data_IF_292662032291
#
_entry.id   IF_292662032291
#
_cell.length_a   1.000
_cell.length_b   1.000
_cell.length_c   1.000
_cell.angle_alpha   90.00
_cell.angle_beta   90.00
_cell.angle_gamma   90.00
#
_symmetry.space_group_name_H-M   'P 1'
#
loop_
_entity.id
_entity.type
_entity.pdbx_description
1 polymer ?
#
# COMPACT_ATOMS: atom_id res chain seq x y z
N UNK A 1 -3.69 45.94 56.98
CA UNK A 1 -4.52 44.57 56.56
C UNK A 1 -3.39 44.37 55.19
N UNK A 2 -2.53 43.40 55.65
CA UNK A 2 -1.46 42.86 54.76
C UNK A 2 -1.83 41.35 54.32
N UNK A 3 -1.18 41.57 53.07
CA UNK A 3 -1.46 40.49 51.75
C UNK A 3 -0.04 39.78 51.72
N UNK A 4 -0.23 38.73 52.15
CA UNK A 4 1.24 37.78 52.21
C UNK A 4 1.10 37.00 50.58
N UNK A 5 1.83 37.18 49.84
CA UNK A 5 2.26 36.43 48.35
C UNK A 5 3.45 35.06 48.83
N UNK A 6 2.72 34.38 48.55
CA UNK A 6 3.74 32.87 48.58
C UNK A 6 3.77 32.20 47.27
N UNK A 7 5.35 32.51 47.08
CA UNK A 7 5.87 32.10 45.99
C UNK A 7 5.95 30.19 45.76
N UNK A 8 5.32 29.85 45.20
CA UNK A 8 6.04 28.57 45.08
C UNK A 8 6.99 28.19 43.98
N UNK A 9 8.07 27.27 44.27
CA UNK A 9 9.28 26.99 43.68
C UNK A 9 9.14 25.58 43.35
N UNK A 10 8.67 25.85 42.18
CA UNK A 10 8.95 24.15 40.91
C UNK A 10 10.01 23.65 41.00
N UNK A 11 10.38 22.50 41.66
CA UNK A 11 11.26 21.65 41.69
C UNK A 11 11.34 20.97 40.30
N UNK A 12 12.25 21.23 38.89
CA UNK A 12 12.44 20.86 38.00
C UNK A 12 13.65 19.23 38.36
N UNK A 13 13.02 18.08 38.24
CA UNK A 13 13.61 16.54 38.58
C UNK A 13 14.18 16.24 37.65
N UNK A 14 15.07 16.43 37.09
CA UNK A 14 15.86 15.72 36.07
C UNK A 14 16.35 14.32 36.23
N UNK A 15 15.35 13.38 35.36
CA UNK A 15 15.72 12.24 35.21
C UNK A 15 16.51 11.77 34.21
N UNK A 16 17.86 11.69 34.49
CA UNK A 16 19.17 11.11 33.73
C UNK A 16 18.81 9.56 33.08
N UNK A 17 18.02 9.35 31.45
CA UNK A 17 18.39 8.05 31.05
C UNK A 17 19.57 7.59 30.83
N UNK A 18 19.34 6.19 31.45
CA UNK A 18 21.04 5.12 31.65
C UNK A 18 20.81 4.47 30.10
N UNK A 19 22.08 4.95 29.33
CA UNK A 19 22.30 4.15 28.24
C UNK A 19 22.16 2.72 28.68
N UNK A 20 21.88 1.48 28.53
CA UNK A 20 22.28 0.40 28.00
C UNK A 20 22.04 -0.36 26.69
N UNK A 21 23.64 -0.71 25.92
CA UNK A 21 24.00 -1.11 25.27
C UNK A 21 24.11 -3.04 25.66
N UNK A 22 23.58 -3.96 24.88
CA UNK A 22 24.73 -5.23 24.64
C UNK A 22 23.47 -5.97 24.16
N UNK A 23 23.29 -6.69 23.26
CA UNK A 23 24.23 -7.83 23.11
C UNK A 23 23.82 -7.88 21.47
N UNK A 24 24.61 -8.36 20.87
CA UNK A 24 24.85 -9.13 19.48
C UNK A 24 24.93 -10.63 20.02
N UNK A 25 23.79 -11.76 19.26
CA UNK A 25 23.68 -12.95 18.79
C UNK A 25 23.67 -13.29 17.12
N UNK A 26 24.55 -13.56 17.29
CA UNK A 26 24.97 -14.23 15.98
C UNK A 26 24.36 -15.65 16.24
N UNK A 27 23.71 -16.24 14.93
CA UNK A 27 23.33 -17.53 14.79
C UNK A 27 24.12 -18.11 13.23
N UNK A 28 24.86 -18.78 13.28
CA UNK A 28 25.83 -19.31 11.72
C UNK A 28 24.61 -20.68 11.88
N UNK A 29 24.32 -20.56 10.49
CA UNK A 29 25.03 -22.28 9.93
C UNK A 29 23.34 -23.15 9.81
N UNK A 30 23.28 -22.99 8.92
CA UNK A 30 23.45 -24.95 8.45
C UNK A 30 23.25 -24.82 6.91
N UNK A 31 23.86 -24.82 6.11
CA UNK A 31 24.24 -25.73 4.73
C UNK A 31 23.42 -26.84 4.37
N UNK A 32 22.24 -27.29 3.86
CA UNK A 32 21.61 -28.49 3.62
C UNK A 32 21.82 -28.31 1.94
N UNK A 33 22.89 -29.02 1.31
CA UNK A 33 22.36 -29.35 -0.45
C UNK A 33 22.46 -30.85 -0.33
N UNK A 34 21.52 -31.05 -1.22
CA UNK A 34 21.36 -32.15 -1.91
C UNK A 34 19.45 -31.34 -2.84
N UNK A 35 19.85 -32.18 -4.21
CA UNK A 35 20.53 -32.89 -4.99
C UNK A 35 19.84 -33.40 -6.40
N UNK A 36 20.65 -33.26 -7.38
CA UNK A 36 19.97 -33.27 -8.60
C UNK A 36 19.50 -35.22 -8.92
N UNK A 37 18.71 -34.63 -9.76
CA UNK A 37 17.87 -35.58 -10.47
C UNK A 37 18.08 -35.26 -11.81
N UNK A 38 18.64 -35.29 -12.40
CA UNK A 38 18.86 -35.75 -14.12
C UNK A 38 17.34 -36.56 -14.85
N UNK A 39 16.61 -36.36 -15.36
CA UNK A 39 15.89 -37.09 -16.58
C UNK A 39 15.70 -36.46 -17.61
N UNK A 40 16.34 -37.55 -18.55
CA UNK A 40 16.33 -37.89 -20.34
C UNK A 40 14.91 -37.92 -20.93
N UNK A 41 14.67 -37.35 -21.72
CA UNK A 41 13.97 -38.28 -22.73
C UNK A 41 13.35 -37.40 -23.71
N UNK A 42 13.51 -37.33 -24.73
CA UNK A 42 12.27 -37.63 -25.78
C UNK A 42 12.06 -35.69 -26.76
N UNK A 43 12.43 -35.69 -27.39
CA UNK A 43 11.94 -34.87 -28.81
C UNK A 43 10.90 -35.14 -29.81
N UNK A 44 10.23 -34.61 -30.09
CA UNK A 44 8.98 -34.01 -31.42
C UNK A 44 9.65 -33.03 -31.87
N UNK A 45 9.93 -33.11 -33.13
CA UNK A 45 9.92 -32.27 -33.93
C UNK A 45 8.72 -32.12 -34.78
N UNK A 46 7.53 -30.80 -34.43
CA UNK A 46 6.78 -30.75 -35.50
C UNK A 46 7.02 -29.67 -36.36
N UNK A 47 7.01 -30.44 -37.78
CA UNK A 47 7.29 -29.31 -38.82
C UNK A 47 6.16 -28.60 -39.37
N UNK A 48 6.10 -26.94 -39.21
CA UNK A 48 4.82 -25.98 -39.54
C UNK A 48 4.79 -25.63 -41.28
N UNK A 49 3.92 -26.19 -42.04
CA UNK A 49 4.17 -26.22 -43.46
C UNK A 49 3.83 -24.26 -43.64
N UNK A 50 4.79 -23.96 -44.23
CA UNK A 50 4.51 -22.54 -44.77
C UNK A 50 3.65 -22.79 -46.14
N UNK A 51 2.58 -22.19 -46.10
CA UNK A 51 1.53 -21.61 -47.41
C UNK A 51 1.48 -20.54 -47.78
N UNK A 52 2.11 -20.18 -48.67
CA UNK A 52 2.11 -18.90 -49.87
C UNK A 52 1.02 -18.74 -50.72
N UNK A 53 0.73 -17.58 -51.01
CA UNK A 53 0.24 -17.14 -51.69
C UNK A 53 -1.53 -16.60 -51.96
N UNK A 54 -1.79 -15.38 -52.32
CA UNK A 54 -2.24 -14.44 -52.63
C UNK A 54 -2.61 -13.42 -52.30
N UNK A 55 -1.79 -12.36 -53.50
CA UNK A 55 -2.12 -11.21 -53.81
C UNK A 55 -3.30 -11.07 -54.09
N UNK A 56 -4.25 -10.18 -53.93
CA UNK A 56 -5.03 -8.86 -54.52
C UNK A 56 -5.30 -7.31 -54.47
N UNK A 57 -5.07 -6.93 -55.08
CA UNK A 57 -4.73 -5.36 -55.16
C UNK A 57 -6.37 -4.94 -55.06
N UNK A 58 -6.79 -3.82 -54.43
CA UNK A 58 -8.13 -3.30 -54.10
C UNK A 58 -7.94 -1.88 -53.63
N UNK A 59 -7.80 -1.18 -54.44
CA UNK A 59 -8.66 0.36 -53.91
C UNK A 59 -8.75 1.00 -53.15
N UNK A 60 -7.73 1.95 -52.78
CA UNK A 60 -8.23 3.11 -52.43
C UNK A 60 -9.81 3.44 -51.30
N UNK A 61 -10.05 3.35 -49.66
CA UNK A 61 -10.69 3.97 -49.29
C UNK A 61 -10.06 5.12 -48.10
N UNK A 62 -9.57 6.07 -48.55
CA UNK A 62 -9.13 6.60 -46.88
C UNK A 62 -10.37 6.66 -45.87
N UNK A 63 -10.18 5.83 -45.05
CA UNK A 63 -10.74 5.66 -43.69
C UNK A 63 -9.82 6.40 -42.60
N UNK A 64 -10.60 7.71 -42.14
CA UNK A 64 -9.46 8.64 -41.06
C UNK A 64 -9.44 8.08 -40.00
N UNK A 65 -8.35 6.98 -39.95
CA UNK A 65 -8.80 6.84 -38.38
C UNK A 65 -8.83 7.65 -37.58
N UNK A 66 -9.74 7.88 -36.59
CA UNK A 66 -9.69 8.79 -35.93
C UNK A 66 -8.57 8.24 -34.59
N UNK A 67 -7.87 8.81 -33.98
CA UNK A 67 -6.81 8.29 -33.28
C UNK A 67 -7.29 8.19 -31.93
N UNK A 68 -7.16 6.88 -31.65
CA UNK A 68 -7.45 6.00 -30.21
C UNK A 68 -7.16 7.03 -29.11
N UNK A 69 -8.28 6.56 -28.30
CA UNK A 69 -8.02 7.79 -27.21
C UNK A 69 -6.60 7.21 -26.34
N UNK A 70 -5.43 7.70 -26.09
CA UNK A 70 -4.14 7.18 -25.73
C UNK A 70 -4.97 6.44 -24.32
N UNK A 71 -4.45 4.97 -24.34
CA UNK A 71 -4.99 4.79 -22.49
C UNK A 71 -4.30 5.58 -21.74
N UNK A 72 -5.00 6.03 -20.36
CA UNK A 72 -4.04 6.22 -19.21
C UNK A 72 -2.67 5.67 -19.09
N UNK A 73 -2.12 5.65 -18.50
CA UNK A 73 -1.29 4.77 -17.44
C UNK A 73 -1.98 4.38 -16.12
N UNK A 74 -1.75 3.32 -16.04
CA UNK A 74 -2.50 2.60 -14.83
C UNK A 74 -2.14 3.62 -13.29
N UNK A 75 -0.84 4.51 -13.24
CA UNK A 75 -0.97 5.71 -12.55
C UNK A 75 -2.16 6.88 -12.26
N UNK A 76 -2.16 7.18 -13.69
CA UNK A 76 -2.82 8.44 -13.70
C UNK A 76 -4.42 7.87 -13.94
N UNK A 77 -5.10 6.58 -14.35
CA UNK A 77 -6.28 5.97 -13.83
C UNK A 77 -6.44 5.76 -12.69
N UNK A 78 -5.15 5.34 -11.70
CA UNK A 78 -5.65 5.17 -10.43
C UNK A 78 -6.25 6.35 -9.20
N UNK A 79 -5.07 7.58 -9.48
CA UNK A 79 -5.42 8.80 -9.19
C UNK A 79 -6.70 9.38 -9.49
N UNK A 80 -7.20 8.86 -10.71
CA UNK A 80 -8.41 9.14 -10.69
C UNK A 80 -9.57 8.21 -9.92
N UNK A 81 -9.37 7.04 -10.15
CA UNK A 81 -10.51 5.94 -9.84
C UNK A 81 -10.40 5.80 -8.72
N UNK A 82 -9.48 6.00 -7.63
CA UNK A 82 -9.13 5.38 -6.65
C UNK A 82 -9.97 6.21 -5.41
N UNK A 83 -9.91 6.37 -4.33
CA UNK A 83 -10.03 7.42 -2.73
C UNK A 83 -8.58 7.24 -2.56
N UNK A 84 -8.92 8.24 -1.33
CA UNK A 84 -7.64 8.52 -0.10
C UNK A 84 -8.12 7.67 0.34
N UNK A 85 -7.12 6.82 1.64
CA UNK A 85 -7.33 5.74 2.42
C UNK A 85 -7.40 5.91 3.98
N UNK A 86 -7.05 7.32 4.69
CA UNK A 86 -7.22 7.11 5.95
C UNK A 86 -8.51 8.55 5.86
N UNK A 87 -9.57 8.30 6.70
CA UNK A 87 -10.45 8.98 6.95
C UNK A 87 -10.89 9.54 8.74
N UNK A 88 -10.79 10.85 9.26
CA UNK A 88 -11.19 12.01 8.14
C UNK A 88 -9.44 12.63 7.85
N UNK A 89 -9.43 13.17 6.54
CA UNK A 89 -8.45 13.50 6.45
C UNK A 89 -7.44 14.81 7.01
N UNK A 90 -8.54 15.01 8.02
CA UNK A 90 -7.90 16.46 8.92
C UNK A 90 -6.88 15.44 9.97
N UNK A 91 -6.58 14.51 9.69
CA UNK A 91 -5.92 12.95 10.86
C UNK A 91 -4.73 12.69 10.36
N UNK A 92 -4.40 12.96 9.19
CA UNK A 92 -3.75 12.58 8.09
C UNK A 92 -2.51 14.04 8.01
N UNK A 93 -0.57 13.68 8.77
CA UNK A 93 0.06 14.17 8.12
C UNK A 93 0.18 14.78 6.57
N UNK A 94 0.85 16.01 5.98
CA UNK A 94 1.17 16.53 4.77
C UNK A 94 2.06 15.45 4.10
N UNK A 95 1.89 15.21 2.56
CA UNK A 95 3.04 14.40 1.58
C UNK A 95 4.42 14.51 2.15
N UNK A 96 4.84 15.97 2.19
CA UNK A 96 6.13 16.13 3.07
C UNK A 96 7.16 15.29 4.15
N UNK A 97 5.82 14.47 5.16
CA UNK A 97 6.11 13.66 5.83
C UNK A 97 6.05 12.28 5.47
N UNK A 98 6.09 12.14 4.36
CA UNK A 98 5.66 10.75 3.97
C UNK A 98 7.03 9.77 3.95
N UNK A 99 7.25 8.51 4.13
CA UNK A 99 8.59 7.84 3.42
C UNK A 99 7.79 6.98 3.08
N UNK A 100 8.59 6.55 1.49
CA UNK A 100 8.44 5.53 1.11
C UNK A 100 9.83 3.99 1.65
N UNK A 101 8.90 3.10 1.32
CA UNK A 101 9.94 1.88 1.65
C UNK A 101 9.74 0.58 0.81
N UNK A 102 8.90 -0.15 1.08
CA UNK A 102 7.67 -1.21 0.28
C UNK A 102 7.09 -0.96 -0.13
N UNK A 103 5.59 0.51 0.61
CA UNK A 103 5.14 1.09 0.25
C UNK A 103 5.51 2.72 0.50
N UNK A 104 4.51 2.96 1.69
CA UNK A 104 4.67 4.77 1.67
C UNK A 104 3.76 4.59 3.17
N UNK A 105 4.68 5.15 3.93
CA UNK A 105 3.96 5.47 5.58
C UNK A 105 3.38 7.04 5.66
N UNK A 106 2.17 6.76 5.69
CA UNK A 106 1.29 7.76 5.93
C UNK A 106 1.25 8.29 7.00
N UNK A 107 2.29 8.98 8.25
CA UNK A 107 1.58 9.28 9.55
C UNK A 107 0.54 9.53 9.72
N UNK A 108 -0.17 10.15 11.30
CA UNK A 108 -1.27 10.52 11.57
C UNK A 108 -0.83 11.61 12.33
N UNK A 109 -2.18 12.94 12.27
CA UNK A 109 -1.57 14.07 13.32
C UNK A 109 -2.25 13.99 14.56
N UNK A 110 -0.92 13.89 15.68
CA UNK A 110 -0.82 13.49 17.03
C UNK A 110 -1.65 12.06 17.28
N UNK A 111 -0.41 11.76 16.60
CA UNK A 111 -0.94 10.01 16.69
C UNK A 111 -1.96 10.05 16.86
N UNK A 112 -2.64 9.98 15.89
CA UNK A 112 -4.61 9.95 15.69
C UNK A 112 -4.40 8.34 15.26
N UNK A 113 -5.42 7.66 16.37
CA UNK A 113 -5.15 6.11 15.74
C UNK A 113 -6.53 5.58 16.03
N UNK A 114 -6.88 4.14 15.55
CA UNK A 114 -8.07 3.72 16.33
C UNK A 114 -9.59 4.24 15.56
N UNK A 115 -10.15 4.84 16.34
CA UNK A 115 -11.25 5.34 15.67
C UNK A 115 -11.49 7.13 15.27
N UNK A 116 -10.36 7.66 15.91
CA UNK A 116 -9.86 8.69 15.13
C UNK A 116 -9.12 8.49 13.76
N UNK A 117 -8.89 7.74 12.70
CA UNK A 117 -8.12 7.31 11.71
C UNK A 117 -8.68 6.19 11.04
N UNK A 118 -9.85 6.13 10.20
CA UNK A 118 -10.58 4.69 9.97
C UNK A 118 -9.59 4.56 8.29
N UNK A 119 -9.45 3.16 8.28
CA UNK A 119 -8.61 2.75 7.01
C UNK A 119 -9.57 2.44 6.25
N UNK A 120 -10.37 3.26 4.81
CA UNK A 120 -11.01 2.63 3.99
C UNK A 120 -10.37 2.09 2.72
N UNK A 121 -11.13 1.14 1.94
CA UNK A 121 -10.58 0.71 0.72
C UNK A 121 -10.39 1.64 -0.20
N UNK A 122 -9.17 1.51 -1.29
CA UNK A 122 -9.05 2.64 -2.01
C UNK A 122 -9.48 2.11 -3.48
N UNK A 123 -10.25 0.97 -3.81
CA UNK A 123 -11.01 0.59 -4.71
C UNK A 123 -11.90 -0.38 -4.55
N UNK A 124 -12.53 -1.03 -5.64
CA UNK A 124 -13.52 -1.74 -5.27
C UNK A 124 -12.88 -3.78 -4.96
N UNK A 125 -13.01 -3.91 -4.37
CA UNK A 125 -12.34 -5.39 -3.92
C UNK A 125 -12.53 -6.63 -3.37
N UNK A 126 -11.81 -7.16 -3.18
CA UNK A 126 -12.07 -8.77 -2.38
C UNK A 126 -10.53 -8.74 -1.35
N UNK A 127 -11.05 -8.91 -0.09
CA UNK A 127 -9.98 -9.02 1.11
C UNK A 127 -9.85 -10.63 1.22
N UNK A 128 -8.12 -10.66 0.67
CA UNK A 128 -7.92 -12.17 0.44
C UNK A 128 -6.59 -12.70 1.60
N UNK A 129 -6.37 -11.67 2.46
CA UNK A 129 -5.58 -12.38 3.01
C UNK A 129 -5.47 -11.10 4.47
N UNK A 130 -5.45 -11.50 5.87
CA UNK A 130 -5.82 -10.72 7.32
C UNK A 130 -4.26 -11.62 7.83
N UNK A 131 -3.11 -10.31 8.30
CA UNK A 131 -2.22 -10.32 9.35
C UNK A 131 -0.87 -10.42 7.87
N UNK A 132 0.44 -9.58 8.38
CA UNK A 132 1.64 -9.47 6.99
C UNK A 132 2.50 -9.56 8.60
N UNK A 133 3.35 -10.36 8.38
CA UNK A 133 4.43 -10.57 9.24
C UNK A 133 5.24 -8.90 9.02
N UNK A 134 5.54 -8.55 10.20
CA UNK A 134 6.28 -7.21 10.30
C UNK A 134 5.15 -5.89 10.29
N UNK A 135 3.59 -6.16 9.95
CA UNK A 135 2.69 -5.32 9.57
C UNK A 135 1.69 -5.13 10.43
N UNK A 136 1.84 -6.12 11.31
CA UNK A 136 0.58 -6.83 11.91
C UNK A 136 -0.56 -7.44 11.54
N UNK A 137 -0.64 -8.45 12.52
CA UNK A 137 -1.92 -9.74 12.82
C UNK A 137 -3.15 -9.20 11.99
N UNK A 138 -3.36 -7.91 11.95
CA UNK A 138 -4.51 -7.99 11.67
C UNK A 138 -4.78 -6.76 10.33
N UNK A 139 -3.57 -6.40 9.82
CA UNK A 139 -3.31 -5.59 8.20
C UNK A 139 -4.20 -6.69 7.12
N UNK A 140 -5.22 -5.97 6.62
CA UNK A 140 -5.66 -6.57 5.19
C UNK A 140 -4.97 -6.13 3.99
N UNK A 141 -4.93 -7.28 3.43
CA UNK A 141 -4.38 -7.20 2.22
C UNK A 141 -5.88 -7.62 0.89
N UNK A 142 -5.81 -6.53 -0.11
CA UNK A 142 -7.30 -6.21 -0.85
C UNK A 142 -6.78 -6.87 -2.29
N UNK A 143 -6.94 -7.90 -2.85
CA UNK A 143 -7.70 -7.67 -4.34
C UNK A 143 -8.35 -7.16 -5.01
N UNK A 144 -7.88 -6.26 -5.96
CA UNK A 144 -9.03 -5.36 -6.38
C UNK A 144 -9.56 -6.33 -7.63
N UNK A 145 -10.89 -5.80 -7.69
CA UNK A 145 -11.60 -6.58 -8.45
C UNK A 145 -12.11 -5.41 -9.53
N UNK A 146 -12.46 -4.91 -9.57
CA UNK A 146 -12.80 -3.28 -10.77
C UNK A 146 -11.98 -2.56 -10.74
N UNK A 147 -11.74 -1.54 -12.03
CA UNK A 147 -11.12 -0.21 -12.59
C UNK A 147 -9.75 -0.19 -12.41
N UNK A 148 -9.18 0.72 -12.42
CA UNK A 148 -7.50 0.55 -12.50
C UNK A 148 -6.59 -0.49 -10.90
N UNK A 149 -6.11 -1.40 -11.99
CA UNK A 149 -5.49 -2.45 -11.30
C UNK A 149 -6.13 -3.12 -10.77
N UNK A 150 -7.12 -3.96 -11.56
CA UNK A 150 -7.64 -4.66 -11.23
C UNK A 150 -6.69 -6.11 -11.96
N UNK A 151 -7.17 -6.94 -10.29
CA UNK A 151 -6.36 -8.18 -9.95
C UNK A 151 -4.91 -7.90 -9.52
N UNK A 152 -4.49 -7.10 -8.95
CA UNK A 152 -3.32 -6.50 -8.22
C UNK A 152 -4.01 -5.95 -7.33
N UNK A 153 -2.99 -6.49 -6.26
CA UNK A 153 -2.78 -6.92 -4.81
C UNK A 153 -2.42 -5.38 -4.02
N UNK A 154 -3.42 -4.73 -2.47
CA UNK A 154 -3.19 -3.56 -2.08
C UNK A 154 -2.99 -4.08 -0.84
N UNK A 155 -1.92 -3.44 -0.01
CA UNK A 155 -1.82 -3.86 1.77
C UNK A 155 -2.04 -3.04 2.41
N UNK A 156 -2.75 -2.87 4.00
CA UNK A 156 -2.71 -1.65 4.52
C UNK A 156 -2.18 -2.52 5.94
N UNK A 157 -0.64 -1.87 5.96
CA UNK A 157 0.17 -2.22 6.87
C UNK A 157 -0.14 -1.27 8.45
N UNK A 158 0.28 -2.11 9.20
CA UNK A 158 0.36 -1.39 11.04
C UNK A 158 -1.54 -1.15 11.48
N UNK A 159 -2.36 -1.44 10.52
CA UNK A 159 -3.69 -1.91 10.99
C UNK A 159 -4.07 -2.37 11.65
N UNK A 160 -4.94 -2.08 13.34
CA UNK A 160 -5.54 -2.71 14.12
C UNK A 160 -6.86 -1.81 14.63
N UNK A 161 -7.87 -2.40 14.82
CA UNK A 161 -8.45 -3.43 14.59
C UNK A 161 -8.59 -3.62 12.67
N UNK A 162 -8.56 -4.95 12.07
CA UNK A 162 -9.34 -4.92 10.76
C UNK A 162 -10.87 -5.40 11.62
N UNK A 163 -11.47 -4.53 10.18
CA UNK A 163 -12.86 -4.33 10.17
C UNK A 163 -13.93 -5.28 9.17
N UNK A 164 -12.83 -6.13 8.58
CA UNK A 164 -13.12 -6.97 7.46
C UNK A 164 -12.86 -8.37 7.70
N UNK A 165 -13.73 -9.30 6.98
CA UNK A 165 -13.06 -10.55 7.22
C UNK A 165 -11.99 -10.87 5.80
N UNK A 166 -11.36 -11.96 5.90
CA UNK A 166 -11.20 -12.89 4.51
C UNK A 166 -12.21 -13.40 3.82
N UNK A 167 -12.48 -13.02 2.47
CA UNK A 167 -13.14 -13.46 1.41
C UNK A 167 -14.64 -12.47 1.33
N UNK A 168 -14.43 -11.35 2.24
CA UNK A 168 -15.41 -10.33 2.24
C UNK A 168 -15.35 -9.25 0.70
N UNK A 169 -15.98 -8.78 -0.32
CA UNK A 169 -16.08 -8.33 -0.97
C UNK A 169 -16.19 -6.47 -0.18
N UNK A 170 -15.60 -5.53 -0.76
CA UNK A 170 -15.53 -4.15 -0.06
C UNK A 170 -15.20 -3.35 -1.24
N UNK A 171 -16.41 -1.91 -0.79
CA UNK A 171 -16.68 -0.86 -2.14
C UNK A 171 -15.50 -0.05 -1.58
N UNK A 172 -15.29 0.70 -2.78
CA UNK A 172 -14.50 1.98 -2.82
C UNK A 172 -14.81 2.57 -1.65
N UNK A 173 -13.76 3.11 -0.72
CA UNK A 173 -14.28 4.10 0.59
C UNK A 173 -14.51 3.47 1.42
N UNK A 174 -15.52 2.08 1.43
CA UNK A 174 -15.97 1.42 2.60
C UNK A 174 -14.65 0.83 3.73
N UNK A 175 -15.27 1.52 4.86
CA UNK A 175 -14.27 1.62 6.50
C UNK A 175 -13.96 -0.27 6.17
N UNK A 176 -12.41 -0.50 6.15
CA UNK A 176 -12.06 -1.95 6.44
C UNK A 176 -10.90 -2.09 7.43
N UNK A 177 -10.27 -1.43 8.26
CA UNK A 177 -9.46 -1.09 8.50
C UNK A 177 -9.47 0.10 9.75
N UNK A 178 -8.37 0.34 11.21
CA UNK A 178 -8.03 1.56 11.65
C UNK A 178 -6.98 1.53 11.88
N UNK A 179 -6.43 3.01 11.51
CA UNK A 179 -4.62 3.02 11.95
C UNK A 179 -4.59 2.25 13.59
N UNK A 180 -3.27 1.47 13.38
CA UNK A 180 -3.16 0.48 14.98
C UNK A 180 -2.77 1.73 16.16
N UNK A 181 -3.14 1.57 17.02
CA UNK A 181 -2.52 2.62 18.32
C UNK A 181 -1.41 2.16 18.72
N UNK A 182 -0.40 2.77 18.78
CA UNK A 182 1.03 2.35 19.73
C UNK A 182 1.44 1.45 18.84
N UNK A 183 2.08 0.44 18.90
CA UNK A 183 3.39 -0.33 18.27
C UNK A 183 2.57 -1.37 17.77
N UNK A 184 2.37 -1.05 16.49
CA UNK A 184 1.56 -2.44 15.74
C UNK A 184 2.48 -3.30 14.75
N UNK A 185 2.86 -4.21 14.76
CA UNK A 185 4.02 -5.15 13.76
C UNK A 185 5.36 -4.65 14.59
N UNK A 186 6.10 -4.17 13.23
CA UNK A 186 7.75 -2.99 13.64
C UNK A 186 7.60 -1.67 13.94
N UNK A 187 5.93 -1.26 13.50
CA UNK A 187 5.55 -0.31 13.81
C UNK A 187 6.03 0.31 15.39
N UNK A 188 6.52 1.62 14.73
CA UNK A 188 6.98 2.61 16.79
C UNK A 188 5.72 3.81 16.69
N UNK A 189 4.85 3.86 15.68
CA UNK A 189 3.93 4.63 16.31
C UNK A 189 3.20 5.31 15.23
N UNK A 190 1.82 5.05 15.39
CA UNK A 190 0.67 5.11 14.29
C UNK A 190 0.57 5.99 12.94
N UNK A 191 0.79 4.90 12.05
CA UNK A 191 0.79 5.26 10.45
C UNK A 191 -0.25 3.92 9.97
N UNK A 192 -0.62 4.69 8.48
CA UNK A 192 -0.93 3.69 7.46
C UNK A 192 0.37 3.08 6.50
N UNK A 193 1.02 2.02 6.94
CA UNK A 193 1.59 1.89 5.58
C UNK A 193 0.78 1.30 4.25
N UNK A 194 1.11 1.47 2.99
CA UNK A 194 -0.10 1.42 2.02
C UNK A 194 0.82 0.86 0.54
N UNK A 195 1.31 -0.29 0.26
CA UNK A 195 1.80 -0.43 -0.86
C UNK A 195 0.71 -1.30 -2.01
N UNK A 196 1.16 -2.02 -3.09
CA UNK A 196 0.51 -2.50 -4.07
C UNK A 196 1.63 -3.85 -4.75
N UNK A 197 1.09 -4.58 -4.85
CA UNK A 197 1.65 -5.77 -5.87
C UNK A 197 2.10 -5.26 -7.13
N UNK A 198 3.17 -5.58 -7.31
CA UNK A 198 4.00 -5.09 -8.56
C UNK A 198 3.15 -6.25 -10.28
N UNK A 199 2.76 -6.81 -9.78
CA UNK A 199 1.67 -7.60 -11.00
C UNK A 199 0.67 -8.04 -10.56
N UNK A 200 -0.54 -8.59 -11.44
CA UNK A 200 -1.90 -9.55 -10.95
C UNK A 200 -1.47 -10.73 -10.79
N UNK A 201 -0.31 -11.71 -11.00
CA UNK A 201 0.18 -12.69 -10.39
C UNK A 201 1.44 -12.57 -9.61
N UNK A 202 1.56 -13.87 -8.45
CA UNK A 202 2.47 -13.50 -7.50
C UNK A 202 2.01 -13.13 -5.98
N UNK A 203 2.72 -13.65 -4.99
CA UNK A 203 2.09 -13.12 -3.56
C UNK A 203 1.09 -12.45 -3.42
N UNK A 204 -0.08 -12.28 -2.55
CA UNK A 204 -0.67 -11.24 -2.04
C UNK A 204 -0.42 -9.64 -1.61
N UNK A 205 0.94 -9.86 -0.98
CA UNK A 205 1.56 -9.34 -0.17
C UNK A 205 3.35 -9.75 0.12
N UNK A 206 4.35 -8.95 -0.31
CA UNK A 206 4.35 -7.30 -0.04
C UNK A 206 5.52 -7.31 -1.16
N UNK A 207 5.58 -6.28 -1.98
CA UNK A 207 6.76 -5.95 -2.91
C UNK A 207 8.14 -6.07 -2.29
N UNK A 208 9.04 -6.42 -2.60
CA UNK A 208 10.37 -5.58 -2.15
C UNK A 208 10.85 -4.14 -1.96
N UNK A 209 11.67 -4.05 -0.89
CA UNK A 209 11.77 -2.25 -1.31
C UNK A 209 12.30 -1.54 -1.98
N UNK A 210 11.84 -0.59 -2.33
CA UNK A 210 11.74 0.48 -4.19
C UNK A 210 11.12 -0.04 -4.96
N UNK A 211 10.83 -1.57 -5.11
CA UNK A 211 9.85 -2.20 -6.02
C UNK A 211 8.39 -1.19 -6.75
N UNK A 212 7.79 -0.90 -5.93
CA UNK A 212 6.53 -0.51 -6.19
C UNK A 212 6.68 1.19 -5.39
N UNK A 213 6.97 1.28 -4.79
CA UNK A 213 6.96 2.09 -3.65
C UNK A 213 6.85 3.46 -4.34
N UNK A 214 7.81 4.02 -5.21
CA UNK A 214 7.06 5.04 -6.27
C UNK A 214 6.23 5.25 -6.77
N UNK A 215 5.58 3.81 -7.42
CA UNK A 215 3.92 3.95 -7.84
C UNK A 215 3.25 3.97 -6.63
N UNK A 216 3.46 3.77 -5.83
CA UNK A 216 2.07 3.73 -4.89
C UNK A 216 2.17 5.24 -3.89
N UNK A 217 3.64 6.19 -4.02
CA UNK A 217 3.82 7.40 -3.22
C UNK A 217 2.92 8.01 -4.04
N UNK A 218 3.11 8.55 -5.57
CA UNK A 218 2.65 9.16 -6.73
C UNK A 218 1.06 9.03 -6.68
N UNK A 219 0.34 7.88 -6.53
CA UNK A 219 -0.75 7.52 -6.45
C UNK A 219 -1.72 8.53 -5.25
N UNK A 220 -0.91 7.93 -4.02
CA UNK A 220 -1.47 8.52 -2.69
C UNK A 220 -1.16 10.45 -2.56
N UNK A 221 -0.26 10.64 -2.97
CA UNK A 221 0.05 11.66 -2.97
C UNK A 221 -1.32 12.70 -4.18
N UNK A 222 -1.49 12.65 -5.16
CA UNK A 222 -2.44 12.60 -6.18
C UNK A 222 -4.11 12.84 -5.08
N UNK A 223 -4.58 11.45 -4.82
CA UNK A 223 -5.36 11.09 -4.06
C UNK A 223 -5.47 12.18 -2.90
N UNK A 224 -4.48 12.62 -1.89
CA UNK A 224 -4.61 13.38 -0.87
C UNK A 224 -5.04 14.83 -1.53
N UNK A 225 -4.31 15.47 -2.64
CA UNK A 225 -4.56 16.81 -2.88
C UNK A 225 -5.53 16.98 -3.25
N UNK A 226 -6.64 15.76 -4.27
CA UNK A 226 -7.89 15.79 -4.53
C UNK A 226 -8.56 15.93 -3.89
N UNK A 227 -8.26 15.12 -2.46
CA UNK A 227 -9.49 14.79 -1.07
C UNK A 227 -9.21 16.74 -0.12
N UNK A 228 -8.09 16.96 -0.38
CA UNK A 228 -7.32 18.84 0.38
C UNK A 228 -8.52 19.28 -0.64
N UNK A 229 -8.71 19.40 -2.15
CA UNK A 229 -9.11 20.39 -2.72
C UNK A 229 -10.47 20.32 -2.38
N UNK A 230 -11.20 19.25 -2.27
CA UNK A 230 -12.26 18.74 -2.31
C UNK A 230 -13.07 19.55 -0.84
N UNK A 231 -12.44 19.24 0.17
CA UNK A 231 -12.49 19.84 1.34
C UNK A 231 -12.58 21.40 1.71
N UNK A 232 -11.92 22.41 1.09
CA UNK A 232 -11.54 23.64 1.03
C UNK A 232 -12.93 24.00 -0.24
N UNK A 233 -13.65 23.35 -0.96
CA UNK A 233 -14.72 23.86 -1.23
C UNK A 233 -16.19 23.64 -0.82
N UNK A 234 -16.30 22.58 0.48
CA UNK A 234 -17.45 22.66 0.84
C UNK A 234 -17.33 23.22 2.43
N UNK A 235 -16.22 23.60 3.17
CA UNK A 235 -16.00 24.90 4.22
C UNK A 235 -16.15 26.36 4.25
#
# INVERSE_FOLDING_TARGET
MGITKTKSTRTRARRASLLRMLGAAAVAGLLAASGAVADTGGGTTSTSTQTTSGSSSGSTGGASYGTSPKRKSFRAAASEGWVFPIRPLSRVLPPRTWSPDQGIDIPTVGEACGRQATEVAVADGKIVQKGISGFGSQAPVMRITYGPGKGRYVYYGHAQPALVKVGQYVHRGQPIAQVGCGSVGISSAPHLEIGISKTTAGPPCCPGNGQTSGEITAIMKRLYSRASAARRHHS
#
